data_IF_677991595384
#
_entry.id   IF_677991595384
#
_cell.length_a   1.000
_cell.length_b   1.000
_cell.length_c   1.000
_cell.angle_alpha   90.00
_cell.angle_beta   90.00
_cell.angle_gamma   90.00
#
_symmetry.space_group_name_H-M   'P 1'
#
loop_
_entity.id
_entity.type
_entity.pdbx_description
1 polymer ?
#
# COMPACT_ATOMS: atom_id res chain seq x y z
N UNK A 1 -34.06 -32.70 60.38
CA UNK A 1 -35.01 -32.11 61.30
C UNK A 1 -35.29 -30.58 60.19
N UNK A 2 -35.83 -30.92 59.32
CA UNK A 2 -36.74 -29.67 58.04
C UNK A 2 -35.91 -28.88 57.05
N UNK A 3 -36.38 -28.28 56.02
CA UNK A 3 -36.80 -29.67 55.09
C UNK A 3 -36.31 -28.66 53.62
N UNK A 4 -36.62 -29.14 52.13
CA UNK A 4 -35.74 -28.81 50.93
C UNK A 4 -37.62 -28.06 50.83
N UNK A 5 -37.19 -26.18 49.96
CA UNK A 5 -38.70 -25.91 50.01
C UNK A 5 -38.05 -26.19 48.05
N UNK A 6 -38.94 -26.33 47.92
CA UNK A 6 -39.98 -26.42 45.99
C UNK A 6 -40.32 -25.23 46.03
N UNK A 7 -40.07 -24.90 44.42
CA UNK A 7 -40.44 -24.05 43.95
C UNK A 7 -39.86 -22.76 43.97
N UNK A 8 -39.30 -22.19 42.90
CA UNK A 8 -39.57 -21.23 41.88
C UNK A 8 -39.72 -21.63 40.26
N UNK A 9 -40.94 -21.78 40.45
CA UNK A 9 -41.37 -21.74 38.41
C UNK A 9 -41.21 -20.33 38.10
N UNK A 10 -39.70 -20.22 37.49
CA UNK A 10 -39.93 -18.75 36.40
C UNK A 10 -40.54 -19.36 35.34
N UNK A 11 -41.69 -19.04 34.35
CA UNK A 11 -41.41 -19.54 33.03
C UNK A 11 -41.19 -17.80 32.51
N UNK A 12 -39.95 -18.06 32.30
CA UNK A 12 -39.43 -16.71 30.89
C UNK A 12 -39.46 -17.22 29.92
N UNK A 13 -40.94 -17.15 29.53
CA UNK A 13 -41.02 -16.80 27.54
C UNK A 13 -41.13 -15.82 27.90
N UNK A 14 -40.11 -15.11 27.31
CA UNK A 14 -39.83 -13.57 26.88
C UNK A 14 -38.92 -14.31 25.49
N UNK A 15 -40.12 -14.63 24.20
CA UNK A 15 -39.22 -13.86 22.96
C UNK A 15 -39.00 -12.33 23.03
N UNK A 16 -37.62 -12.09 23.24
CA UNK A 16 -36.90 -11.24 22.33
C UNK A 16 -35.80 -11.40 21.52
N UNK A 17 -36.21 -11.66 20.39
CA UNK A 17 -35.34 -11.91 19.33
C UNK A 17 -34.70 -10.53 19.30
N UNK A 18 -33.46 -10.74 19.48
CA UNK A 18 -32.74 -9.30 19.44
C UNK A 18 -30.96 -10.37 19.44
N UNK A 19 -30.43 -10.69 18.57
CA UNK A 19 -29.45 -11.07 18.54
C UNK A 19 -28.32 -9.98 18.91
N UNK A 20 -27.64 -9.87 19.91
CA UNK A 20 -26.45 -9.36 20.93
C UNK A 20 -25.19 -10.18 20.94
N UNK A 21 -25.02 -10.62 19.84
CA UNK A 21 -23.03 -11.10 19.78
C UNK A 21 -22.58 -9.90 19.90
N UNK A 22 -22.71 -9.48 21.33
CA UNK A 22 -21.51 -8.46 21.58
C UNK A 22 -20.76 -7.92 23.12
N UNK A 23 -19.94 -8.83 23.36
CA UNK A 23 -19.65 -8.50 24.55
C UNK A 23 -18.80 -8.01 24.88
N UNK A 24 -17.96 -6.88 25.20
CA UNK A 24 -16.96 -6.01 25.65
C UNK A 24 -15.43 -6.33 25.40
N UNK A 25 -15.42 -8.11 24.93
CA UNK A 25 -14.56 -8.03 24.51
C UNK A 25 -14.00 -8.42 22.92
N UNK A 26 -15.02 -7.98 22.17
CA UNK A 26 -14.50 -8.09 20.72
C UNK A 26 -13.85 -6.99 20.34
N UNK A 27 -14.74 -5.84 20.84
CA UNK A 27 -14.31 -4.70 20.41
C UNK A 27 -12.39 -4.14 20.79
N UNK A 28 -12.17 -4.85 22.06
CA UNK A 28 -10.93 -5.21 22.33
C UNK A 28 -9.87 -5.60 21.45
N UNK A 29 -10.17 -6.55 20.80
CA UNK A 29 -9.59 -7.77 20.35
C UNK A 29 -9.33 -7.14 18.91
N UNK A 30 -10.27 -6.25 18.06
CA UNK A 30 -10.58 -5.83 17.33
C UNK A 30 -9.75 -4.75 17.10
N UNK A 31 -9.45 -3.90 17.83
CA UNK A 31 -8.64 -2.85 18.13
C UNK A 31 -7.15 -3.13 18.35
N UNK A 32 -6.80 -4.49 19.16
CA UNK A 32 -5.25 -4.84 18.43
C UNK A 32 -5.05 -5.52 17.68
N UNK A 33 -5.87 -6.05 16.95
CA UNK A 33 -5.65 -6.68 15.40
C UNK A 33 -5.32 -5.27 14.41
N UNK A 34 -6.03 -4.50 14.63
CA UNK A 34 -5.82 -3.02 13.66
C UNK A 34 -4.43 -2.53 14.01
N UNK A 35 -4.42 -2.70 15.47
CA UNK A 35 -2.55 -1.97 15.87
C UNK A 35 -1.51 -3.43 15.18
N UNK A 36 -1.59 -4.34 15.29
CA UNK A 36 -1.04 -5.14 14.47
C UNK A 36 -1.14 -4.74 13.19
N UNK A 37 -2.20 -5.21 12.43
CA UNK A 37 -2.12 -4.93 11.41
C UNK A 37 -1.35 -3.59 10.77
N UNK A 38 -1.24 -2.59 11.25
CA UNK A 38 -0.53 -1.20 11.11
C UNK A 38 0.67 -1.64 11.08
N UNK A 39 1.39 -1.88 11.96
CA UNK A 39 2.49 -2.20 12.33
C UNK A 39 3.23 -3.31 11.45
N UNK A 40 2.63 -4.06 10.81
CA UNK A 40 3.07 -5.31 10.07
C UNK A 40 2.94 -4.35 8.48
N UNK A 41 2.38 -3.37 8.15
CA UNK A 41 2.38 -2.80 7.18
C UNK A 41 3.48 -1.91 6.37
N UNK A 42 3.21 -1.19 7.95
CA UNK A 42 4.64 -0.67 7.92
C UNK A 42 6.39 -1.21 7.63
N UNK A 43 6.23 -2.51 8.10
CA UNK A 43 7.08 -2.91 8.26
C UNK A 43 7.56 -3.54 6.59
N UNK A 44 6.13 -4.04 6.04
CA UNK A 44 6.41 -4.76 4.61
C UNK A 44 6.83 -3.48 3.62
N UNK A 45 6.35 -2.42 4.14
CA UNK A 45 6.41 -0.78 3.27
C UNK A 45 7.71 0.06 3.19
N UNK A 46 8.59 -1.12 3.53
CA UNK A 46 10.19 -0.13 3.57
C UNK A 46 10.61 0.28 2.26
N UNK A 47 10.37 -0.98 1.53
CA UNK A 47 11.12 -1.85 0.23
C UNK A 47 10.27 -1.42 -1.09
N UNK A 48 9.23 -0.25 -0.54
CA UNK A 48 8.17 0.07 -1.78
C UNK A 48 8.82 0.89 -2.45
N UNK A 49 8.72 0.41 -4.18
CA UNK A 49 9.97 1.19 -4.88
C UNK A 49 9.62 2.88 -5.24
N UNK A 50 8.41 3.70 -4.21
CA UNK A 50 8.47 4.78 -4.36
C UNK A 50 9.36 6.06 -3.25
N UNK A 51 9.59 4.66 -2.61
CA UNK A 51 9.90 5.17 -1.23
C UNK A 51 9.38 4.80 -0.07
N UNK A 52 9.66 4.69 1.47
CA UNK A 52 8.80 4.41 2.76
C UNK A 52 8.12 5.53 3.04
N UNK A 53 8.37 6.88 3.16
CA UNK A 53 7.66 7.92 3.23
C UNK A 53 6.13 7.88 2.53
N UNK A 54 6.47 7.67 1.28
CA UNK A 54 5.41 7.91 0.42
C UNK A 54 4.26 6.64 0.47
N UNK A 55 4.88 5.59 1.32
CA UNK A 55 3.89 4.44 1.70
C UNK A 55 2.96 4.69 2.84
N UNK A 56 4.38 4.93 3.74
CA UNK A 56 3.59 5.38 5.24
C UNK A 56 2.40 6.39 5.31
N UNK A 57 3.05 7.66 4.75
CA UNK A 57 1.81 8.64 4.86
C UNK A 57 0.54 8.42 4.22
N UNK A 58 0.40 7.56 3.72
CA UNK A 58 -0.72 6.82 2.16
C UNK A 58 -1.27 5.67 3.03
N UNK A 59 -0.89 5.13 3.99
CA UNK A 59 -0.88 4.12 4.34
C UNK A 59 -1.65 4.93 6.37
N UNK A 60 -1.14 5.89 6.87
CA UNK A 60 -1.35 6.80 7.55
C UNK A 60 -2.96 7.31 7.70
N UNK A 61 -2.66 7.91 6.31
CA UNK A 61 -4.06 8.18 6.03
C UNK A 61 -5.53 7.86 5.92
N UNK A 62 -4.87 6.35 5.20
CA UNK A 62 -6.14 5.46 5.40
C UNK A 62 -6.80 5.01 6.95
N UNK A 63 -5.80 5.22 7.90
CA UNK A 63 -6.43 4.66 9.13
C UNK A 63 -6.80 5.84 9.72
N UNK A 64 -6.16 6.94 9.48
CA UNK A 64 -7.07 8.22 9.87
C UNK A 64 -8.39 8.76 9.57
N UNK A 65 -8.37 8.48 8.36
CA UNK A 65 -9.49 8.25 7.65
C UNK A 65 -10.73 7.45 8.27
N UNK A 66 -10.29 6.07 8.76
CA UNK A 66 -11.08 5.28 9.28
C UNK A 66 -11.85 5.07 10.47
N UNK A 67 -11.30 6.02 11.57
CA UNK A 67 -10.63 6.44 12.74
C UNK A 67 -12.05 5.86 13.89
N UNK A 68 -13.01 6.63 13.50
CA UNK A 68 -14.37 7.02 13.90
C UNK A 68 -15.36 5.84 13.76
N UNK A 69 -15.19 4.44 12.49
CA UNK A 69 -15.99 3.49 12.58
C UNK A 69 -16.01 2.50 13.82
N UNK A 70 -16.93 2.34 14.24
CA UNK A 70 -17.54 1.93 15.23
C UNK A 70 -18.34 0.25 15.27
N UNK A 71 -19.00 -0.27 13.84
CA UNK A 71 -19.51 -1.20 13.57
C UNK A 71 -18.12 -2.06 13.22
N UNK A 72 -18.72 -3.31 14.22
CA UNK A 72 -17.39 -4.70 14.04
C UNK A 72 -17.30 -5.45 12.60
N UNK A 73 -18.13 -5.23 11.82
CA UNK A 73 -18.48 -5.49 10.71
C UNK A 73 -17.66 -5.19 9.26
N UNK A 74 -17.83 -3.77 9.48
CA UNK A 74 -16.71 -3.28 8.50
C UNK A 74 -15.27 -3.14 9.37
N UNK A 75 -15.20 -2.65 10.20
CA UNK A 75 -13.44 -2.80 10.81
C UNK A 75 -13.23 -4.00 10.57
N UNK A 76 -13.53 -5.58 10.70
CA UNK A 76 -13.01 -6.70 10.26
C UNK A 76 -13.04 -6.56 8.54
N UNK A 77 -14.58 -6.00 7.36
CA UNK A 77 -13.85 -5.98 6.40
C UNK A 77 -12.36 -5.17 6.02
N UNK A 78 -12.05 -3.90 6.65
CA UNK A 78 -10.91 -2.85 6.07
C UNK A 78 -9.70 -4.08 6.51
N UNK A 79 -9.71 -4.63 8.05
CA UNK A 79 -8.72 -5.63 8.21
C UNK A 79 -8.22 -6.85 7.37
N UNK A 80 -9.22 -7.30 6.72
CA UNK A 80 -9.28 -8.52 5.42
C UNK A 80 -8.69 -7.16 4.03
N UNK A 81 -9.04 -6.26 3.81
CA UNK A 81 -8.50 -5.47 3.09
C UNK A 81 -6.59 -5.42 2.88
N UNK A 82 -6.60 -4.95 4.30
CA UNK A 82 -5.12 -4.95 5.03
C UNK A 82 -4.72 -5.98 4.58
N UNK A 83 -4.71 -7.42 5.27
CA UNK A 83 -4.24 -8.42 4.77
C UNK A 83 -3.87 -8.85 3.12
N UNK A 84 -4.96 -8.82 2.43
CA UNK A 84 -4.52 -8.36 1.00
C UNK A 84 -3.96 -7.87 0.40
N UNK A 85 -3.48 -6.68 1.03
CA UNK A 85 -2.52 -5.62 0.85
C UNK A 85 -0.66 -6.24 1.40
N UNK A 86 -0.91 -6.93 1.89
CA UNK A 86 0.20 -7.42 2.85
C UNK A 86 1.00 -8.79 1.81
N UNK A 87 0.05 -9.28 0.92
CA UNK A 87 0.18 -10.27 0.52
C UNK A 87 0.70 -9.92 -1.45
N UNK A 88 0.13 -8.77 -1.59
CA UNK A 88 0.95 -8.01 -2.43
C UNK A 88 2.13 -7.47 -2.52
N UNK A 89 2.15 -7.12 -1.18
CA UNK A 89 3.91 -6.40 -1.03
C UNK A 89 4.55 -7.31 -1.13
N UNK A 90 4.27 -8.83 -0.61
CA UNK A 90 5.11 -10.16 -0.66
C UNK A 90 5.41 -10.36 -1.63
N UNK A 91 4.22 -10.32 -2.45
CA UNK A 91 4.67 -10.33 -4.05
C UNK A 91 5.27 -9.31 -4.80
N UNK A 92 5.25 -8.58 -4.63
CA UNK A 92 6.28 -7.48 -5.40
C UNK A 92 7.24 -7.89 -4.99
N UNK A 93 8.26 -7.97 -3.29
CA UNK A 93 9.41 -8.42 -2.76
C UNK A 93 9.70 -8.95 -3.74
N UNK A 94 8.89 -10.80 -3.75
CA UNK A 94 9.44 -12.15 -4.28
C UNK A 94 9.42 -11.60 -6.40
N UNK A 95 8.76 -10.96 -6.98
CA UNK A 95 8.99 -10.45 -8.14
C UNK A 95 10.33 -9.76 -8.53
N UNK A 96 10.57 -8.55 -7.53
CA UNK A 96 11.84 -8.14 -7.81
C UNK A 96 13.11 -8.70 -7.19
N UNK A 97 13.24 -9.62 -6.14
CA UNK A 97 14.40 -10.41 -5.53
C UNK A 97 14.21 -11.55 -6.62
N UNK A 98 13.38 -11.94 -7.52
CA UNK A 98 13.47 -13.04 -8.89
C UNK A 98 14.42 -12.64 -10.20
N UNK A 99 13.72 -10.92 -10.05
CA UNK A 99 13.69 -10.62 -11.51
C UNK A 99 15.57 -10.43 -11.18
N UNK A 100 16.16 -9.80 -9.66
CA UNK A 100 17.69 -9.15 -9.93
C UNK A 100 18.60 -10.77 -9.75
N UNK A 101 17.81 -11.86 -9.38
CA UNK A 101 17.93 -13.43 -8.95
C UNK A 101 18.31 -13.95 -10.74
N UNK A 102 17.34 -13.82 -11.56
CA UNK A 102 17.47 -13.99 -12.81
C UNK A 102 18.64 -13.28 -13.86
N UNK A 103 19.15 -11.85 -13.61
CA UNK A 103 19.59 -11.74 -14.11
C UNK A 103 21.49 -11.65 -13.77
N UNK A 104 21.49 -12.29 -12.08
CA UNK A 104 22.68 -12.65 -12.41
C UNK A 104 23.34 -13.91 -12.44
N UNK A 105 22.23 -14.75 -12.76
CA UNK A 105 22.61 -16.30 -12.66
C UNK A 105 22.22 -16.80 -14.18
N UNK A 106 21.67 -16.07 -14.86
CA UNK A 106 20.87 -16.09 -16.19
C UNK A 106 21.29 -15.18 -16.94
N UNK A 107 22.38 -14.81 -17.23
CA UNK A 107 22.41 -13.64 -18.27
C UNK A 107 22.54 -14.46 -19.56
N UNK A 108 21.39 -14.38 -20.03
CA UNK A 108 20.78 -14.75 -21.57
C UNK A 108 22.09 -15.23 -22.38
N UNK A 109 22.09 -15.97 -22.40
CA UNK A 109 23.19 -17.14 -23.04
C UNK A 109 22.41 -16.88 -24.08
N UNK A 110 22.92 -16.21 -25.02
CA UNK A 110 23.24 -15.47 -26.07
C UNK A 110 23.51 -16.97 -26.93
N UNK A 111 22.82 -17.87 -27.36
CA UNK A 111 23.40 -18.73 -27.76
C UNK A 111 24.32 -18.04 -29.34
N UNK A 112 25.64 -18.73 -28.94
CA UNK A 112 26.38 -17.97 -30.22
C UNK A 112 26.24 -18.23 -31.67
N UNK A 113 24.79 -18.47 -32.28
CA UNK A 113 25.03 -18.63 -33.57
C UNK A 113 24.19 -17.75 -34.60
N UNK A 114 23.43 -16.85 -34.44
CA UNK A 114 22.67 -16.15 -35.09
C UNK A 114 22.30 -14.85 -34.84
N UNK A 115 23.52 -13.34 -35.19
CA UNK A 115 23.24 -12.50 -35.34
C UNK A 115 23.04 -11.08 -34.69
N UNK A 116 23.71 -10.92 -34.31
CA UNK A 116 24.20 -8.81 -33.88
C UNK A 116 22.90 -7.40 -34.12
N UNK A 117 22.11 -8.28 -33.02
CA UNK A 117 21.70 -7.01 -32.33
C UNK A 117 21.58 -6.25 -31.01
N UNK A 118 22.03 -7.56 -30.04
CA UNK A 118 21.02 -7.33 -29.00
C UNK A 118 22.16 -7.00 -27.73
N UNK A 119 23.08 -6.17 -28.73
CA UNK A 119 24.29 -5.66 -27.72
C UNK A 119 24.38 -3.87 -27.22
N UNK A 120 23.44 -3.49 -27.54
CA UNK A 120 22.75 -2.13 -27.06
C UNK A 120 21.95 -1.30 -25.70
N UNK A 121 22.06 -2.32 -24.88
CA UNK A 121 21.42 -1.69 -23.69
C UNK A 121 22.46 -2.24 -22.05
N UNK A 122 23.95 -1.46 -21.73
CA UNK A 122 24.42 -1.37 -21.13
C UNK A 122 23.84 -0.51 -19.91
N UNK A 123 23.79 -1.31 -18.68
CA UNK A 123 22.74 -0.49 -17.58
C UNK A 123 23.48 0.60 -17.07
N UNK A 124 25.32 0.82 -17.69
CA UNK A 124 25.77 2.14 -17.23
C UNK A 124 25.33 3.12 -18.11
N UNK A 125 24.46 2.78 -19.69
CA UNK A 125 24.30 4.12 -20.48
C UNK A 125 22.84 4.23 -20.55
N UNK A 126 21.84 3.66 -19.21
CA UNK A 126 20.88 4.08 -18.85
C UNK A 126 20.94 4.67 -17.74
N UNK A 127 22.34 5.25 -17.20
CA UNK A 127 22.21 6.03 -15.99
C UNK A 127 22.81 7.58 -16.55
N UNK A 128 23.76 7.70 -17.77
CA UNK A 128 23.97 8.39 -18.65
C UNK A 128 23.09 8.89 -19.52
N UNK A 129 22.00 8.22 -19.48
CA UNK A 129 20.68 8.90 -20.69
C UNK A 129 19.87 9.74 -19.29
N UNK A 130 19.81 9.39 -17.77
CA UNK A 130 18.99 9.69 -17.06
C UNK A 130 19.12 11.13 -16.65
N UNK A 131 20.86 11.11 -16.03
CA UNK A 131 21.58 12.13 -16.43
C UNK A 131 21.79 13.61 -17.26
N UNK A 132 21.55 13.03 -18.55
CA UNK A 132 21.19 13.75 -20.00
C UNK A 132 19.94 14.23 -20.02
N UNK A 133 18.69 13.90 -19.49
CA UNK A 133 17.36 13.91 -19.20
C UNK A 133 17.24 14.86 -18.32
N UNK A 134 17.56 14.71 -17.19
CA UNK A 134 17.33 16.09 -16.17
C UNK A 134 17.81 17.40 -16.93
N UNK A 135 19.10 17.66 -17.00
CA UNK A 135 19.11 19.07 -17.58
C UNK A 135 18.68 19.36 -19.04
N UNK A 136 17.75 18.89 -19.81
CA UNK A 136 16.96 18.82 -21.01
C UNK A 136 15.89 19.73 -20.61
N UNK A 137 15.08 19.12 -19.09
CA UNK A 137 14.19 20.00 -19.17
C UNK A 137 14.30 21.66 -18.42
N UNK A 138 15.66 22.16 -18.28
CA UNK A 138 15.71 23.00 -17.41
C UNK A 138 15.89 24.14 -18.93
N UNK A 139 16.13 23.30 -19.73
CA UNK A 139 16.23 24.65 -21.69
C UNK A 139 14.64 24.62 -21.74
N UNK A 140 13.71 23.84 -21.89
CA UNK A 140 12.66 23.91 -21.95
C UNK A 140 11.57 24.72 -21.66
N UNK A 141 12.13 25.02 -20.23
CA UNK A 141 11.12 26.29 -19.55
C UNK A 141 12.22 27.66 -19.67
N UNK A 142 13.32 27.84 -20.32
CA UNK A 142 13.73 29.12 -21.31
C UNK A 142 12.87 29.41 -22.36
N UNK A 143 12.14 28.74 -23.21
CA UNK A 143 11.83 29.15 -24.36
C UNK A 143 10.51 29.57 -24.08
N UNK A 144 9.46 29.05 -23.04
CA UNK A 144 8.14 29.77 -23.10
C UNK A 144 8.59 30.92 -22.05
N UNK A 145 9.67 31.30 -21.14
CA UNK A 145 9.92 33.00 -21.34
C UNK A 145 10.08 33.56 -21.89
N UNK A 146 10.52 33.44 -23.11
CA UNK A 146 11.09 34.21 -24.61
C UNK A 146 10.14 34.15 -25.10
N UNK A 147 9.07 33.50 -25.14
CA UNK A 147 8.29 34.03 -26.13
C UNK A 147 7.03 34.64 -25.31
N UNK A 148 7.07 34.58 -24.13
CA UNK A 148 6.18 35.69 -23.08
C UNK A 148 6.49 37.14 -23.03
N UNK A 149 7.95 36.95 -23.11
CA UNK A 149 8.25 38.85 -22.70
C UNK A 149 8.06 39.45 -24.48
N UNK A 150 8.07 38.73 -25.85
CA UNK A 150 7.96 39.45 -27.10
C UNK A 150 6.75 40.10 -27.18
N UNK A 151 5.76 39.39 -26.61
CA UNK A 151 4.28 40.03 -26.56
C UNK A 151 4.04 41.08 -25.99
N UNK A 152 4.73 41.11 -24.88
CA UNK A 152 4.64 42.53 -23.82
C UNK A 152 4.80 43.68 -24.81
N UNK A 153 5.91 44.06 -25.32
CA UNK A 153 6.28 45.47 -26.01
C UNK A 153 5.43 45.47 -27.61
N UNK A 154 4.57 44.55 -27.88
CA UNK A 154 3.76 44.92 -28.96
C UNK A 154 1.93 45.37 -28.24
N UNK A 155 1.76 45.49 -26.90
CA UNK A 155 0.73 45.85 -26.09
C UNK A 155 1.29 47.29 -25.94
N UNK A 156 2.30 48.36 -26.21
CA UNK A 156 2.50 49.12 -25.80
C UNK A 156 3.02 50.80 -26.83
N UNK A 157 2.18 50.47 -27.73
CA UNK A 157 2.00 51.02 -29.18
C UNK A 157 0.86 52.13 -29.51
#
# INVERSE_FOLDING_TARGET
MYPPSISCTLKLTTMVNGGSLGGPNVQRQLRLQVLNLYKTLLYYGRDYPLGYKYFRDRCHKSFVKNRDETDPQQIQKHISRGEFIIKELEALYRLRKYRYLKQRYYPEKLDDDDNDLANKIDPKLILKKFEAKTTTTTTNQQQTSVVMDSMKEEIKQ
#
